data_IF_049952026067
#
_entry.id   IF_049952026067
#
_cell.length_a   1.000
_cell.length_b   1.000
_cell.length_c   1.000
_cell.angle_alpha   90.00
_cell.angle_beta   90.00
_cell.angle_gamma   90.00
#
_symmetry.space_group_name_H-M   'P 1'
#
loop_
_entity.id
_entity.type
_entity.pdbx_description
1 polymer ?
#
# COMPACT_ATOMS: atom_id res chain seq x y z
N UNK A 1 -8.36 -18.17 -11.91
CA UNK A 1 -9.59 -17.20 -11.11
C UNK A 1 -8.56 -15.79 -11.12
N UNK A 2 -9.18 -15.42 -12.26
CA UNK A 2 -8.81 -13.49 -11.95
C UNK A 2 -9.35 -13.22 -10.52
N UNK A 3 -7.96 -13.15 -9.60
CA UNK A 3 -8.16 -12.38 -8.25
C UNK A 3 -8.61 -10.95 -8.32
N UNK A 4 -9.89 -10.96 -7.99
CA UNK A 4 -10.45 -8.99 -8.52
C UNK A 4 -9.81 -8.48 -7.67
N UNK A 5 -9.37 -7.20 -8.27
CA UNK A 5 -8.79 -6.20 -7.27
C UNK A 5 -9.90 -5.11 -6.92
N UNK A 6 -9.96 -4.71 -5.97
CA UNK A 6 -10.53 -3.48 -5.52
C UNK A 6 -9.60 -2.37 -5.93
N UNK A 7 -9.89 -1.16 -6.22
CA UNK A 7 -9.26 0.26 -6.48
C UNK A 7 -9.68 1.41 -5.68
N UNK A 8 -8.65 1.59 -4.60
CA UNK A 8 -8.42 3.19 -4.17
C UNK A 8 -7.74 3.83 -3.97
N UNK A 9 -8.22 5.07 -4.12
CA UNK A 9 -7.26 6.42 -3.89
C UNK A 9 -7.63 6.89 -3.08
N UNK A 10 -6.03 7.28 -2.42
CA UNK A 10 -5.70 8.03 -1.26
C UNK A 10 -4.51 9.29 -1.65
N UNK A 11 -4.87 10.40 -1.59
CA UNK A 11 -3.78 11.24 -1.12
C UNK A 11 -2.98 11.51 0.04
N UNK A 12 -1.57 11.41 0.28
CA UNK A 12 -0.85 11.46 1.10
C UNK A 12 0.12 12.78 1.40
N UNK A 13 0.52 13.16 1.98
CA UNK A 13 1.31 14.63 2.28
C UNK A 13 1.38 14.93 0.37
N UNK A 14 0.41 15.31 -0.03
CA UNK A 14 0.20 15.73 -1.79
C UNK A 14 0.63 14.58 -2.60
N UNK A 15 1.10 13.71 -2.59
CA UNK A 15 1.13 12.18 -3.45
C UNK A 15 -0.33 11.47 -3.25
N UNK A 16 -0.62 11.56 -4.95
CA UNK A 16 -1.68 10.42 -5.54
C UNK A 16 -1.04 8.80 -5.04
N UNK A 17 -1.62 8.25 -4.18
CA UNK A 17 -1.48 7.04 -4.40
C UNK A 17 -3.05 5.81 -4.58
N UNK A 18 -2.48 5.20 -5.68
CA UNK A 18 -3.29 3.93 -5.95
C UNK A 18 -3.46 3.09 -4.97
N UNK A 19 -3.95 2.54 -4.35
CA UNK A 19 -3.81 0.99 -3.56
C UNK A 19 -5.22 -0.08 -4.21
N UNK A 20 -4.32 -1.02 -4.46
CA UNK A 20 -5.52 -2.30 -5.14
C UNK A 20 -4.96 -3.68 -3.93
N UNK A 21 -6.14 -3.64 -3.84
CA UNK A 21 -6.93 -4.77 -2.67
C UNK A 21 -7.33 -5.93 -3.24
N UNK A 22 -6.80 -6.97 -2.87
CA UNK A 22 -7.19 -8.25 -3.23
C UNK A 22 -7.16 -9.02 -1.68
N UNK A 23 -8.26 -9.26 -1.56
CA UNK A 23 -8.62 -9.82 0.01
C UNK A 23 -8.42 -11.67 0.31
N UNK A 24 -8.87 -12.29 -0.94
CA UNK A 24 -8.21 -13.66 -1.71
C UNK A 24 -7.28 -14.22 -2.07
N UNK A 25 -6.17 -13.44 -2.53
CA UNK A 25 -5.41 -13.69 -3.37
C UNK A 25 -4.90 -15.34 -4.06
N UNK A 26 -4.33 -15.79 -2.59
CA UNK A 26 -4.09 -17.11 -2.94
C UNK A 26 -5.40 -17.99 -2.74
N UNK A 27 -6.50 -17.76 -2.49
CA UNK A 27 -7.66 -18.13 -1.52
C UNK A 27 -7.77 -18.62 -0.34
N UNK A 28 -8.46 -18.32 0.28
CA UNK A 28 -8.65 -18.82 2.22
C UNK A 28 -7.85 -16.96 2.55
N UNK A 29 -7.11 -17.06 3.55
CA UNK A 29 -7.06 -15.79 4.49
C UNK A 29 -6.10 -14.61 3.89
N UNK A 30 -5.19 -14.83 3.08
CA UNK A 30 -3.55 -14.30 2.38
C UNK A 30 -4.20 -13.47 1.32
N UNK A 31 -4.10 -12.31 1.99
CA UNK A 31 -4.57 -11.00 0.81
C UNK A 31 -3.47 -10.32 0.10
N UNK A 32 -3.31 -9.27 -0.62
CA UNK A 32 -2.27 -8.49 -1.39
C UNK A 32 -2.49 -7.34 -1.87
N UNK A 33 -1.76 -6.54 -1.38
CA UNK A 33 -1.86 -5.48 -1.59
C UNK A 33 -0.93 -4.73 -2.06
N UNK A 34 -1.38 -4.32 -3.07
CA UNK A 34 -0.28 -3.17 -4.01
C UNK A 34 -0.87 -1.62 -3.42
N UNK A 35 0.50 -1.10 -3.85
CA UNK A 35 0.09 0.48 -3.18
C UNK A 35 1.32 1.14 -4.13
N UNK A 36 0.80 2.14 -5.05
CA UNK A 36 1.41 2.61 -6.24
C UNK A 36 1.26 4.73 -5.68
N UNK A 37 2.05 5.07 -6.08
CA UNK A 37 2.33 6.46 -6.38
C UNK A 37 2.16 7.06 -7.55
N UNK A 38 1.49 7.86 -8.12
CA UNK A 38 1.68 8.10 -9.42
C UNK A 38 3.07 9.05 -9.92
N UNK A 39 3.36 8.42 -10.74
CA UNK A 39 5.10 9.05 -11.34
C UNK A 39 5.72 7.97 -10.46
N UNK A 40 5.61 7.03 -9.62
CA UNK A 40 6.38 6.41 -9.07
C UNK A 40 7.78 7.02 -8.27
N UNK A 41 7.04 8.06 -7.35
CA UNK A 41 7.72 9.15 -6.29
C UNK A 41 7.85 8.18 -5.15
N UNK A 42 8.77 8.26 -4.65
CA UNK A 42 9.40 7.26 -3.14
C UNK A 42 8.21 7.66 -2.60
N UNK A 43 7.84 7.34 -1.14
CA UNK A 43 7.62 7.82 0.23
C UNK A 43 7.78 6.50 1.28
N UNK A 44 7.93 6.79 2.51
CA UNK A 44 8.49 5.66 4.10
C UNK A 44 8.38 4.31 3.36
N UNK A 45 7.16 3.68 3.03
CA UNK A 45 7.60 2.17 2.62
C UNK A 45 7.79 1.89 1.22
N UNK A 46 7.99 2.52 0.31
CA UNK A 46 8.68 2.39 -1.05
C UNK A 46 9.48 3.17 -1.36
N UNK A 47 10.70 2.88 -1.71
CA UNK A 47 11.93 4.11 -2.81
C UNK A 47 11.31 4.26 -3.86
N UNK A 48 10.90 2.79 -4.63
CA UNK A 48 10.35 2.98 -6.10
C UNK A 48 9.05 3.28 -6.12
N UNK A 49 8.10 4.26 -5.30
CA UNK A 49 7.09 4.29 -5.45
C UNK A 49 5.45 3.00 -5.89
N UNK A 50 6.41 1.98 -5.28
CA UNK A 50 5.37 1.17 -6.15
C UNK A 50 5.82 -0.14 -4.77
N UNK A 51 4.81 -0.57 -3.79
CA UNK A 51 5.25 -1.98 -2.96
C UNK A 51 3.93 -3.24 -3.45
N UNK A 52 4.58 -4.12 -3.10
CA UNK A 52 3.38 -5.32 -3.23
C UNK A 52 3.60 -5.87 -1.38
N UNK A 53 2.54 -5.73 -1.23
CA UNK A 53 2.54 -6.65 0.13
C UNK A 53 1.41 -7.65 0.64
N UNK A 54 1.97 -8.82 1.13
CA UNK A 54 1.03 -10.29 1.29
C UNK A 54 0.77 -10.01 2.64
N UNK A 55 -0.38 -10.19 3.35
CA UNK A 55 -1.10 -10.59 4.75
C UNK A 55 -1.94 -10.92 5.23
N UNK A 56 -2.63 -11.50 6.16
CA UNK A 56 -3.69 -11.97 6.56
C UNK A 56 -4.96 -10.85 6.18
N UNK A 57 -5.79 -11.17 5.74
CA UNK A 57 -7.72 -10.25 5.37
C UNK A 57 -7.09 -9.88 6.84
N UNK A 58 -7.57 -10.35 8.10
CA UNK A 58 -8.36 -9.97 8.91
C UNK A 58 -7.84 -8.60 9.73
N UNK A 59 -6.43 -8.52 9.44
CA UNK A 59 -5.11 -7.73 9.57
C UNK A 59 -5.63 -6.13 9.29
N UNK A 60 -6.19 -6.05 7.79
CA UNK A 60 -6.41 -5.26 6.90
C UNK A 60 -7.79 -4.81 7.23
N UNK A 61 -8.67 -5.68 7.45
CA UNK A 61 -9.42 -5.60 8.17
C UNK A 61 -10.51 -4.47 9.47
N UNK A 62 -9.25 -5.49 10.36
CA UNK A 62 -9.28 -4.83 12.12
C UNK A 62 -8.59 -3.33 11.78
N UNK A 63 -7.99 -3.06 10.30
CA UNK A 63 -7.42 -1.58 10.29
C UNK A 63 -8.10 -0.66 10.36
N UNK A 64 -9.47 -1.08 9.71
CA UNK A 64 -10.61 -0.46 8.69
C UNK A 64 -10.55 -0.39 7.55
N UNK A 65 -10.11 -0.92 7.02
CA UNK A 65 -9.76 -1.25 5.46
C UNK A 65 -8.53 -1.08 4.84
N UNK A 66 -8.20 -0.99 3.29
CA UNK A 66 -6.93 -1.59 2.50
C UNK A 66 -6.66 0.24 2.56
N UNK A 67 -7.36 1.04 2.72
CA UNK A 67 -6.63 2.90 2.53
C UNK A 67 -6.54 2.92 4.13
N UNK A 68 -6.99 2.67 5.19
CA UNK A 68 -6.60 2.97 6.67
C UNK A 68 -5.44 2.08 7.23
N UNK A 69 -5.34 0.86 6.27
CA UNK A 69 -3.74 0.01 7.05
C UNK A 69 -3.04 1.01 6.06
N UNK A 70 -2.94 1.18 4.69
CA UNK A 70 -1.90 1.86 4.29
C UNK A 70 -1.80 3.35 4.76
N UNK A 71 -2.91 4.46 4.85
CA UNK A 71 -2.45 5.15 6.03
C UNK A 71 -1.69 5.21 6.88
N UNK A 72 -1.93 4.18 7.92
CA UNK A 72 -1.44 4.00 9.43
C UNK A 72 -0.36 4.32 9.26
N UNK A 73 0.22 2.71 8.13
CA UNK A 73 2.02 2.14 7.81
C UNK A 73 2.54 3.63 7.37
N UNK A 74 2.09 3.89 6.67
CA UNK A 74 2.94 5.65 6.00
C UNK A 74 2.88 6.09 7.24
N UNK A 75 2.13 6.66 7.94
CA UNK A 75 2.25 7.76 8.95
C UNK A 75 3.10 7.06 10.11
N UNK A 76 3.31 5.94 10.13
CA UNK A 76 4.24 4.61 11.47
C UNK A 76 5.94 4.86 10.97
N UNK A 77 5.91 5.19 9.31
CA UNK A 77 6.84 4.74 8.69
C UNK A 77 8.00 6.40 8.58
N UNK A 78 6.82 7.34 8.49
CA UNK A 78 7.21 8.91 7.97
C UNK A 78 8.28 9.21 9.42
N UNK A 79 9.38 9.33 9.19
CA UNK A 79 10.28 9.78 9.87
C UNK A 79 10.69 11.75 9.74
N UNK A 80 9.65 12.35 8.91
CA UNK A 80 9.64 13.55 8.11
C UNK A 80 11.01 14.00 7.47
N UNK A 81 11.64 12.60 6.64
CA UNK A 81 12.82 12.94 6.03
C UNK A 81 12.39 13.19 4.52
N UNK A 82 12.93 13.55 3.28
CA UNK A 82 12.54 12.75 2.48
C UNK A 82 13.06 11.51 2.09
N UNK A 83 12.66 10.66 1.13
CA UNK A 83 12.74 9.34 0.89
C UNK A 83 12.92 9.35 -0.73
N UNK A 84 14.38 9.00 -1.23
CA UNK A 84 14.30 8.38 -2.40
C UNK A 84 15.57 7.47 -2.72
N UNK A 85 14.85 7.33 -4.03
CA UNK A 85 15.70 5.96 -4.38
C UNK A 85 17.31 5.98 -4.67
N UNK A 86 18.09 5.20 -3.57
CA UNK A 86 19.10 5.19 -3.36
C UNK A 86 20.22 4.44 -4.64
N UNK A 87 20.73 5.15 -5.57
CA UNK A 87 21.53 4.67 -6.59
C UNK A 87 22.68 4.32 -5.99
N UNK A 88 22.94 3.26 -5.18
CA UNK A 88 24.07 2.50 -4.92
C UNK A 88 25.32 2.27 -6.25
#
# INVERSE_FOLDING_TARGET
MASDYEEHQLVWKGQDITVRWCPQWLGGDTAHLEIVTKDRQAHPISETGYRSHFCPCELVEEAGGPVAFVTAWLETKDDGKPVQLSLL
#
